data_IF_683332329979
#
_entry.id   IF_683332329979
#
_cell.length_a   1.000
_cell.length_b   1.000
_cell.length_c   1.000
_cell.angle_alpha   90.00
_cell.angle_beta   90.00
_cell.angle_gamma   90.00
#
_symmetry.space_group_name_H-M   'P 1'
#
loop_
_entity.id
_entity.type
_entity.pdbx_description
1 polymer ?
#
# COMPACT_ATOMS: atom_id res chain seq x y z
N UNK A 1 -1.43 23.11 13.45
CA UNK A 1 -1.73 21.79 12.01
C UNK A 1 -2.32 20.80 12.36
N UNK A 2 -3.41 20.49 12.34
CA UNK A 2 -3.88 19.10 12.46
C UNK A 2 -2.79 17.93 11.82
N UNK A 3 -2.54 16.67 12.64
CA UNK A 3 -2.09 15.55 11.75
C UNK A 3 -3.22 15.48 10.85
N UNK A 4 -3.00 15.03 9.58
CA UNK A 4 -3.38 14.71 8.28
C UNK A 4 -3.21 12.94 8.36
N UNK A 5 -3.76 12.12 9.42
CA UNK A 5 -3.77 10.88 9.26
C UNK A 5 -3.59 10.11 7.68
N UNK A 6 -4.88 10.61 7.40
CA UNK A 6 -4.85 10.00 6.18
C UNK A 6 -4.03 9.99 4.87
N UNK A 7 -3.13 11.54 4.98
CA UNK A 7 -2.22 12.19 4.30
C UNK A 7 -0.93 10.62 4.43
N UNK A 8 -0.47 10.65 5.85
CA UNK A 8 0.34 10.02 6.29
C UNK A 8 0.09 8.52 5.80
N UNK A 9 -1.07 7.76 6.21
CA UNK A 9 -1.49 7.01 5.56
C UNK A 9 -1.22 6.31 4.27
N UNK A 10 -1.80 7.39 3.29
CA UNK A 10 -1.29 7.43 2.17
C UNK A 10 -0.54 7.16 1.32
N UNK A 11 0.55 8.14 2.26
CA UNK A 11 1.95 8.49 1.65
C UNK A 11 2.85 6.74 1.97
N UNK A 12 2.66 6.05 3.34
CA UNK A 12 3.30 4.98 3.71
C UNK A 12 2.26 3.66 2.37
N UNK A 13 1.39 4.01 2.34
CA UNK A 13 0.65 2.93 1.04
C UNK A 13 1.16 2.92 -0.01
N UNK A 14 1.30 4.30 -0.58
CA UNK A 14 2.42 4.61 -1.98
C UNK A 14 4.27 3.89 -1.65
N UNK A 15 4.41 4.10 -0.58
CA UNK A 15 5.51 3.57 -0.39
C UNK A 15 6.06 1.76 0.18
N UNK A 16 5.07 1.47 0.53
CA UNK A 16 4.99 0.41 0.74
C UNK A 16 4.61 -0.11 -0.95
N UNK A 17 3.85 -0.14 -1.75
CA UNK A 17 3.41 -0.47 -2.88
C UNK A 17 4.88 -0.72 -4.05
N UNK A 18 5.66 0.17 -3.73
CA UNK A 18 6.92 0.42 -4.37
C UNK A 18 7.93 -0.55 -3.83
N UNK A 19 8.08 -0.56 -2.05
CA UNK A 19 9.09 -1.36 -1.73
C UNK A 19 9.07 -2.90 -2.39
N UNK A 20 7.44 -3.33 -2.45
CA UNK A 20 7.21 -4.45 -2.95
C UNK A 20 7.26 -4.82 -4.41
N UNK A 21 8.11 -3.66 -5.14
CA UNK A 21 8.19 -3.76 -6.18
C UNK A 21 7.18 -3.45 -7.61
N UNK A 22 6.06 -2.82 -6.98
CA UNK A 22 5.15 -2.15 -7.87
C UNK A 22 4.18 -3.56 -8.73
N UNK A 23 4.32 -4.49 -7.75
CA UNK A 23 3.53 -5.60 -8.27
C UNK A 23 1.56 -5.18 -8.51
N UNK A 24 1.75 -5.90 -9.63
CA UNK A 24 0.09 -5.24 -9.94
C UNK A 24 -1.26 -6.09 -9.67
N UNK A 25 -2.15 -5.78 -9.61
CA UNK A 25 -3.58 -6.65 -8.85
C UNK A 25 -3.50 -7.80 -8.96
N UNK A 26 -3.41 -8.45 -9.96
CA UNK A 26 -3.34 -10.19 -10.89
C UNK A 26 -2.54 -10.55 -10.00
N UNK A 27 -0.85 -9.75 -9.92
CA UNK A 27 0.24 -11.10 -9.68
C UNK A 27 -0.46 -11.05 -8.02
N UNK A 28 -0.33 -10.36 -7.50
CA UNK A 28 -0.94 -10.22 -6.30
C UNK A 28 -1.95 -11.07 -5.59
N UNK A 29 -2.98 -11.30 -6.69
CA UNK A 29 -4.22 -11.86 -6.39
C UNK A 29 -3.75 -13.51 -6.89
N UNK A 30 -2.85 -13.69 -7.76
CA UNK A 30 -2.09 -15.50 -7.79
C UNK A 30 -1.01 -15.71 -6.52
N UNK A 31 -0.28 -14.60 -6.06
CA UNK A 31 0.17 -15.11 -4.85
C UNK A 31 -0.48 -15.33 -3.38
N UNK A 32 -1.71 -14.39 -3.81
CA UNK A 32 -2.47 -14.72 -2.04
C UNK A 32 -3.17 -16.37 -2.39
N UNK A 33 -3.75 -16.49 -3.48
CA UNK A 33 -4.17 -18.08 -4.25
C UNK A 33 -3.11 -18.91 -3.73
N UNK A 34 -1.88 -18.96 -3.72
CA UNK A 34 -0.67 -19.45 -4.28
C UNK A 34 -0.57 -19.89 -2.55
N UNK A 35 -0.35 -18.67 -1.40
CA UNK A 35 -0.45 -18.66 -0.18
C UNK A 35 -1.48 -19.83 0.70
N UNK A 36 -2.90 -19.18 0.21
CA UNK A 36 -3.64 -20.74 0.75
C UNK A 36 -3.63 -21.43 0.52
N UNK A 37 -3.20 -22.04 -1.04
CA UNK A 37 -2.82 -23.30 -1.60
C UNK A 37 -1.81 -24.30 -0.11
N UNK A 38 -0.53 -23.01 -0.27
CA UNK A 38 0.58 -23.78 0.20
C UNK A 38 0.00 -24.41 2.41
N UNK A 39 -0.40 -22.89 2.61
CA UNK A 39 -1.43 -23.06 3.85
C UNK A 39 -1.86 -24.41 4.22
N UNK A 40 -2.71 -24.64 2.86
CA UNK A 40 -4.26 -25.65 3.77
C UNK A 40 -3.20 -26.78 3.15
N UNK A 41 -2.08 -26.58 2.65
CA UNK A 41 -1.34 -28.43 2.11
C UNK A 41 -0.97 -28.62 3.60
N UNK A 42 -0.20 -27.61 4.55
CA UNK A 42 0.70 -27.71 5.47
C UNK A 42 -0.39 -27.96 6.60
N UNK A 43 -1.41 -27.69 6.55
CA UNK A 43 -2.15 -27.92 7.37
C UNK A 43 -2.88 -29.75 7.34
N UNK A 44 -2.90 -29.86 6.23
CA UNK A 44 -3.76 -31.51 5.78
C UNK A 44 -2.63 -32.63 6.22
N UNK A 45 -1.19 -31.87 5.93
CA UNK A 45 0.17 -32.64 6.72
C UNK A 45 0.20 -32.85 8.22
N UNK A 46 0.31 -31.46 8.60
CA UNK A 46 0.00 -31.62 10.48
C UNK A 46 -1.21 -31.84 11.01
N UNK A 47 -2.38 -31.87 11.01
CA UNK A 47 -3.35 -32.18 11.35
C UNK A 47 -3.44 -34.23 11.21
N UNK A 48 -1.86 -35.06 10.85
CA UNK A 48 -2.34 -36.52 11.25
C UNK A 48 -2.41 -36.62 12.47
N UNK A 49 -3.83 -37.22 12.63
CA UNK A 49 -4.33 -37.55 14.01
C UNK A 49 -4.93 -36.63 14.96
N UNK A 50 -6.61 -36.64 15.34
CA UNK A 50 -7.27 -35.75 15.90
C UNK A 50 -6.75 -35.41 17.36
N UNK A 51 -6.27 -34.50 17.80
CA UNK A 51 -6.66 -33.81 19.09
C UNK A 51 -7.47 -32.42 19.60
N UNK A 52 -7.98 -32.15 19.46
CA UNK A 52 -8.21 -30.33 19.51
C UNK A 52 -8.18 -30.38 21.14
N UNK A 53 -7.32 -29.18 21.60
CA UNK A 53 -6.84 -28.50 22.53
C UNK A 53 -6.78 -26.84 22.03
N UNK A 54 -6.55 -25.54 23.37
CA UNK A 54 -6.54 -24.68 22.99
C UNK A 54 -5.82 -23.97 22.54
N UNK A 55 -4.76 -24.96 21.82
CA UNK A 55 -3.43 -24.95 21.40
C UNK A 55 -3.79 -23.87 19.82
N UNK A 56 -4.81 -24.65 19.26
CA UNK A 56 -5.88 -24.63 17.74
C UNK A 56 -6.83 -23.33 17.32
N UNK A 57 -7.47 -22.66 18.95
CA UNK A 57 -7.82 -21.26 18.89
C UNK A 57 -6.97 -20.38 18.91
N UNK A 58 -5.81 -20.36 19.58
CA UNK A 58 -4.95 -19.26 19.44
C UNK A 58 -4.20 -19.43 17.68
N UNK A 59 -3.56 -20.32 17.31
CA UNK A 59 -3.42 -20.72 16.39
C UNK A 59 -4.41 -20.44 14.99
N UNK A 60 -5.75 -20.56 15.22
CA UNK A 60 -6.20 -19.74 14.43
C UNK A 60 -6.64 -18.27 14.64
N UNK A 61 -6.60 -18.07 15.62
CA UNK A 61 -6.50 -16.44 15.46
C UNK A 61 -5.49 -15.73 15.08
N UNK A 62 -4.65 -16.47 15.35
CA UNK A 62 -3.73 -15.83 14.94
C UNK A 62 -3.18 -15.84 13.05
N UNK A 63 -3.90 -16.77 12.48
CA UNK A 63 -3.83 -17.24 11.44
C UNK A 63 -4.78 -16.45 10.28
N UNK A 64 -6.02 -16.00 11.40
CA UNK A 64 -7.30 -15.17 11.05
C UNK A 64 -6.74 -13.45 11.27
N UNK A 65 -6.18 -13.25 12.01
CA UNK A 65 -5.23 -12.22 12.36
C UNK A 65 -4.34 -11.74 10.83
N UNK A 66 -3.11 -13.01 10.39
CA UNK A 66 -2.30 -12.62 9.52
C UNK A 66 -3.46 -12.63 8.12
N UNK A 67 -4.26 -13.34 7.92
CA UNK A 67 -5.36 -13.40 6.90
C UNK A 67 -6.09 -11.87 6.56
N UNK A 68 -6.23 -11.04 8.12
CA UNK A 68 -6.69 -9.78 8.17
C UNK A 68 -5.81 -8.72 7.45
N UNK A 69 -4.82 -8.91 8.37
CA UNK A 69 -3.50 -7.92 7.91
C UNK A 69 -3.18 -8.10 6.52
N UNK A 70 -2.81 -9.17 5.74
CA UNK A 70 -2.43 -9.50 4.50
C UNK A 70 -3.73 -8.94 3.67
N UNK A 71 -5.07 -9.33 4.22
CA UNK A 71 -6.16 -8.57 3.19
C UNK A 71 -5.87 -6.52 3.49
N UNK A 72 -5.75 -6.09 4.49
CA UNK A 72 -5.05 -4.26 4.46
C UNK A 72 -4.29 -4.24 3.67
N UNK A 73 -3.10 -4.42 3.72
CA UNK A 73 -2.07 -4.78 2.75
C UNK A 73 -2.35 -4.65 1.59
N UNK A 74 -3.05 -5.43 1.20
CA UNK A 74 -3.40 -6.21 -0.45
C UNK A 74 -4.29 -5.18 -1.26
N UNK A 75 -5.64 -4.86 0.24
CA UNK A 75 -6.14 -3.67 -0.37
C UNK A 75 -5.41 -2.24 -0.43
N UNK A 76 -4.66 -1.41 -0.13
CA UNK A 76 -3.77 -0.83 -0.08
C UNK A 76 -3.13 -1.08 -1.88
N UNK A 77 -2.41 -1.99 -1.86
CA UNK A 77 -1.73 -2.38 -2.94
C UNK A 77 -2.40 -2.22 -4.07
N UNK A 78 -4.02 -2.45 -4.24
CA UNK A 78 -5.29 -2.36 -5.49
C UNK A 78 -5.53 -1.37 -5.40
N UNK A 79 -5.95 -0.22 -4.67
CA UNK A 79 -6.10 0.98 -4.85
C UNK A 79 -5.13 2.00 -4.49
N UNK A 80 -3.73 1.67 -4.40
CA UNK A 80 -2.73 2.45 -5.27
C UNK A 80 -2.66 2.21 -6.71
N UNK A 81 -2.95 0.61 -7.35
CA UNK A 81 -2.72 0.58 -8.51
C UNK A 81 -3.71 1.09 -9.19
N UNK A 82 -5.50 0.76 -9.09
CA UNK A 82 -6.20 1.67 -9.36
C UNK A 82 -6.79 3.31 -9.27
N UNK A 83 -5.79 4.03 -8.07
CA UNK A 83 -5.21 5.45 -8.10
C UNK A 83 -4.26 5.62 -9.26
N UNK A 84 -3.24 4.59 -9.56
CA UNK A 84 -1.89 5.74 -10.48
C UNK A 84 -2.98 5.25 -11.90
N UNK A 85 -3.16 4.30 -11.78
CA UNK A 85 -4.13 3.62 -13.26
C UNK A 85 -5.29 5.29 -13.62
N UNK A 86 -5.74 5.83 -12.44
CA UNK A 86 -6.84 7.23 -12.65
C UNK A 86 -5.74 8.33 -13.07
N UNK A 87 -4.29 8.56 -12.40
CA UNK A 87 -3.53 9.35 -12.54
C UNK A 87 -3.22 9.97 -14.41
N UNK A 88 -2.93 11.32 -14.43
CA UNK A 88 -2.82 11.45 -15.65
C UNK A 88 -0.84 11.72 -15.77
N UNK A 89 -0.57 11.26 -16.68
CA UNK A 89 1.07 11.27 -16.71
C UNK A 89 1.91 11.56 -15.95
N UNK A 90 1.68 13.09 -15.87
CA UNK A 90 2.77 13.94 -14.82
C UNK A 90 3.14 13.89 -13.88
N UNK A 91 1.15 13.64 -12.79
CA UNK A 91 0.33 13.33 -11.46
C UNK A 91 0.83 12.20 -10.79
N UNK A 92 0.91 11.15 -12.30
CA UNK A 92 1.93 9.43 -11.84
C UNK A 92 3.09 9.54 -11.47
N UNK A 93 3.68 10.21 -12.63
CA UNK A 93 5.10 10.39 -12.20
C UNK A 93 5.63 11.58 -11.10
N UNK A 94 5.03 12.41 -11.01
CA UNK A 94 4.86 13.02 -9.42
C UNK A 94 4.84 12.12 -8.60
N UNK A 95 3.81 11.68 -8.33
CA UNK A 95 3.68 10.71 -7.33
C UNK A 95 5.09 9.54 -6.77
N UNK A 96 5.26 8.58 -8.67
CA UNK A 96 6.50 7.93 -8.34
C UNK A 96 7.88 8.30 -8.09
N UNK A 97 8.04 9.62 -8.06
CA UNK A 97 9.76 10.81 -7.70
C UNK A 97 9.20 10.80 -6.45
N UNK A 98 8.33 11.15 -6.10
CA UNK A 98 8.37 12.02 -4.30
C UNK A 98 8.03 10.66 -3.39
N UNK A 99 7.05 9.98 -4.06
CA UNK A 99 7.12 8.56 -2.57
C UNK A 99 7.62 7.02 -3.54
N UNK A 100 7.75 6.76 -4.32
CA UNK A 100 9.08 5.44 -4.53
C UNK A 100 10.15 5.45 -4.68
N UNK A 101 10.65 6.81 -4.71
CA UNK A 101 12.08 6.95 -4.43
C UNK A 101 12.66 6.41 -3.25
N UNK A 102 13.41 5.79 -2.66
CA UNK A 102 13.98 4.92 -1.45
C UNK A 102 12.88 4.33 -0.85
N UNK A 103 11.96 3.47 -1.10
CA UNK A 103 10.61 3.26 -0.77
C UNK A 103 10.75 2.50 0.52
N UNK A 104 11.77 1.71 0.25
CA UNK A 104 12.31 0.70 1.64
C UNK A 104 12.83 1.59 2.86
N UNK A 105 13.44 3.13 2.59
CA UNK A 105 14.55 3.82 4.03
C UNK A 105 12.91 4.88 4.46
N UNK A 106 13.13 4.12 5.79
CA UNK A 106 12.47 5.60 6.55
C UNK A 106 12.45 7.34 6.04
N UNK A 107 11.26 7.76 6.27
CA UNK A 107 11.57 9.43 5.75
C UNK A 107 11.94 10.55 6.58
N UNK A 108 12.87 11.16 6.76
CA UNK A 108 13.24 12.10 7.61
C UNK A 108 12.94 13.42 7.09
N UNK A 109 12.79 14.46 7.96
CA UNK A 109 12.50 15.88 7.81
C UNK A 109 12.95 16.38 6.78
N UNK A 110 12.23 16.98 5.61
CA UNK A 110 12.11 17.31 4.59
C UNK A 110 13.04 16.63 3.24
N UNK A 111 12.80 15.42 3.68
CA UNK A 111 13.00 14.38 2.14
C UNK A 111 12.17 14.63 0.87
N UNK A 112 10.51 14.64 1.58
CA UNK A 112 9.65 14.66 0.73
C UNK A 112 9.66 16.40 -0.10
N UNK A 113 10.01 17.30 0.50
CA UNK A 113 10.76 19.08 0.12
C UNK A 113 11.44 18.30 -0.73
N UNK A 114 12.79 17.51 -0.61
CA UNK A 114 13.83 17.42 -1.31
C UNK A 114 13.07 16.53 -2.65
N UNK A 115 12.33 15.59 -2.73
CA UNK A 115 11.63 14.67 -3.81
C UNK A 115 11.27 15.69 -4.81
N UNK A 116 10.01 16.28 -3.52
CA UNK A 116 9.46 17.39 -4.60
C UNK A 116 10.03 18.42 -5.42
N UNK A 117 11.07 19.03 -5.39
CA UNK A 117 11.81 19.98 -5.81
C UNK A 117 12.54 18.67 -7.01
N UNK A 118 13.07 18.38 -6.66
CA UNK A 118 13.47 16.92 -7.93
C UNK A 118 12.86 16.98 -8.82
N UNK A 119 11.21 16.53 -8.61
CA UNK A 119 9.89 16.48 -9.32
C UNK A 119 9.48 17.75 -10.04
N UNK A 120 9.71 18.93 -9.39
CA UNK A 120 9.62 19.97 -10.28
C UNK A 120 10.61 20.35 -11.61
N UNK A 121 11.86 19.94 -11.26
CA UNK A 121 12.78 19.81 -12.43
C UNK A 121 12.58 18.96 -13.42
N UNK A 122 11.79 17.49 -13.07
CA UNK A 122 12.28 16.17 -14.07
C UNK A 122 10.54 16.96 -14.77
N UNK A 123 9.22 17.60 -14.12
CA UNK A 123 8.15 17.94 -14.89
C UNK A 123 8.28 19.43 -14.90
N UNK A 124 8.19 19.84 -15.53
CA UNK A 124 8.09 21.49 -15.77
C UNK A 124 6.52 21.46 -15.45
N UNK A 125 6.57 22.14 -14.00
CA UNK A 125 5.39 22.08 -13.14
C UNK A 125 6.17 22.96 -11.80
N UNK A 126 5.52 24.06 -11.79
CA UNK A 126 5.62 24.78 -10.01
C UNK A 126 5.67 23.56 -8.63
N UNK A 127 6.42 23.84 -8.16
CA UNK A 127 6.31 23.29 -6.61
C UNK A 127 4.81 23.11 -5.93
N UNK A 128 4.08 24.22 -6.15
CA UNK A 128 2.47 24.17 -5.86
C UNK A 128 1.95 23.20 -6.50
N UNK A 129 2.06 23.17 -8.09
CA UNK A 129 1.00 22.20 -8.77
C UNK A 129 2.07 20.63 -8.52
N UNK A 130 3.15 20.23 -7.90
CA UNK A 130 3.33 19.01 -7.50
C UNK A 130 2.65 18.70 -6.29
N UNK A 131 2.47 19.74 -5.18
CA UNK A 131 2.00 19.57 -4.13
C UNK A 131 0.49 18.93 -4.68
N UNK A 132 -0.39 19.85 -5.21
CA UNK A 132 -1.62 19.84 -5.65
C UNK A 132 -2.09 18.29 -6.52
N UNK A 133 -1.03 18.19 -7.60
CA UNK A 133 -1.07 16.47 -7.86
C UNK A 133 -1.11 15.49 -6.63
N UNK A 134 0.05 15.36 -5.71
CA UNK A 134 0.03 14.50 -4.84
C UNK A 134 -1.34 14.13 -3.70
N UNK A 135 -1.90 15.81 -3.43
CA UNK A 135 -3.10 15.69 -2.59
C UNK A 135 -3.84 15.31 -3.36
N UNK A 136 -4.32 15.11 -4.76
CA UNK A 136 -4.72 14.47 -5.82
C UNK A 136 -4.69 13.30 -5.57
N UNK A 137 -3.88 12.77 -6.48
CA UNK A 137 -3.59 11.35 -5.29
C UNK A 137 -3.96 10.65 -4.76
N UNK A 138 -3.59 10.98 -2.96
CA UNK A 138 -3.97 10.89 -1.98
C UNK A 138 -5.19 11.02 -1.80
N UNK A 139 -6.22 11.81 -2.68
CA UNK A 139 -8.36 11.80 -2.12
C UNK A 139 -7.99 10.90 -3.07
N UNK A 140 -7.68 10.38 -4.58
CA UNK A 140 -8.14 9.05 -5.19
C UNK A 140 -7.92 7.76 -4.59
N UNK A 141 -6.89 7.78 -4.12
CA UNK A 141 -6.57 6.76 -3.09
C UNK A 141 -7.51 6.38 -2.22
N UNK A 142 -7.82 7.60 -1.82
CA UNK A 142 -8.57 7.14 -0.03
C UNK A 142 -10.39 6.73 -0.50
N UNK A 143 -10.21 7.20 -1.65
CA UNK A 143 -11.74 7.18 -2.29
C UNK A 143 -11.88 5.42 -2.68
N UNK A 144 -10.96 5.06 -3.28
CA UNK A 144 -10.34 3.58 -3.92
C UNK A 144 -10.84 2.64 -2.57
N UNK A 145 -9.73 2.86 -1.77
CA UNK A 145 -9.75 2.08 -0.57
C UNK A 145 -11.20 2.58 0.53
N UNK A 146 -11.53 2.95 0.30
CA UNK A 146 -13.24 3.17 1.09
C UNK A 146 -12.97 4.40 2.33
N UNK A 147 -11.79 5.25 2.46
CA UNK A 147 -11.18 5.87 3.61
C UNK A 147 -12.82 6.87 3.70
N UNK A 148 -12.99 7.20 4.63
CA UNK A 148 -14.00 8.47 4.52
C UNK A 148 -13.32 9.80 5.05
N UNK A 149 -13.18 10.41 4.06
CA UNK A 149 -12.46 11.85 3.68
C UNK A 149 -13.78 12.85 4.14
N UNK A 150 -13.97 13.42 5.38
CA UNK A 150 -15.02 14.58 5.38
C UNK A 150 -14.72 15.69 4.21
N UNK A 151 -14.97 15.78 3.74
CA UNK A 151 -15.45 16.60 2.34
C UNK A 151 -15.22 18.25 2.62
#
# INVERSE_FOLDING_TARGET
MKKDNIRDYATEAFRYYAACGRRTSDELKQEVKDMIYEQSKREIIRSGSGSYSDDTAYKVMKADDEEIDMTAEFLDIIAVEKTLMQLHKHQRLAVEIVYFTDAKRELGKGDISKRVHKAEVEIPASTMTIYRWLRNARHVFSRERGLRIDK
#
